data_IF_260890829055
#
_entry.id   IF_260890829055
#
_cell.length_a   1.000
_cell.length_b   1.000
_cell.length_c   1.000
_cell.angle_alpha   90.00
_cell.angle_beta   90.00
_cell.angle_gamma   90.00
#
_symmetry.space_group_name_H-M   'P 1'
#
loop_
_entity.id
_entity.type
_entity.pdbx_description
1 polymer ?
#
# COMPACT_ATOMS: atom_id res chain seq x y z
N UNK A 1 14.54 -9.93 -16.07
CA UNK A 1 13.98 -10.51 -16.60
C UNK A 1 12.37 -10.90 -15.68
N UNK A 2 11.26 -10.99 -16.28
CA UNK A 2 10.10 -11.32 -15.19
C UNK A 2 9.78 -12.33 -14.80
N UNK A 3 8.78 -12.47 -14.04
CA UNK A 3 8.45 -14.20 -13.57
C UNK A 3 7.75 -14.64 -14.66
N UNK A 4 7.91 -15.89 -14.76
CA UNK A 4 7.13 -16.43 -15.50
C UNK A 4 5.44 -16.43 -15.56
N UNK A 5 5.04 -16.74 -16.23
CA UNK A 5 3.34 -16.70 -15.97
C UNK A 5 2.88 -18.24 -14.95
N UNK A 6 1.29 -18.08 -14.17
CA UNK A 6 1.10 -18.86 -13.50
C UNK A 6 0.02 -19.60 -14.41
N UNK A 7 -0.11 -20.84 -15.09
CA UNK A 7 -1.07 -21.24 -15.56
C UNK A 7 -2.25 -22.50 -14.93
N UNK A 8 -3.18 -21.92 -15.02
CA UNK A 8 -4.49 -22.90 -14.39
C UNK A 8 -4.25 -24.12 -15.30
N UNK A 9 -3.78 -24.85 -16.10
CA UNK A 9 -3.87 -26.33 -16.19
C UNK A 9 -2.50 -26.65 -15.16
N UNK A 10 -1.66 -26.13 -14.63
CA UNK A 10 -0.24 -26.60 -13.93
C UNK A 10 -0.90 -26.11 -13.02
N UNK A 11 -1.66 -25.03 -12.11
CA UNK A 11 -2.07 -25.67 -10.48
C UNK A 11 -2.81 -27.03 -10.28
N UNK A 12 -3.81 -27.43 -11.48
CA UNK A 12 -4.20 -28.97 -11.28
C UNK A 12 -3.18 -29.91 -10.94
N UNK A 13 -2.55 -30.01 -11.75
CA UNK A 13 -1.21 -30.87 -11.15
C UNK A 13 -0.20 -30.51 -9.82
N UNK A 14 -0.28 -29.10 -9.59
CA UNK A 14 0.12 -29.07 -8.45
C UNK A 14 1.77 -29.66 -8.32
N UNK A 15 2.48 -29.42 -9.53
CA UNK A 15 3.98 -29.99 -9.93
C UNK A 15 5.05 -29.24 -8.50
N UNK A 16 6.09 -30.04 -8.31
CA UNK A 16 7.16 -29.24 -7.65
C UNK A 16 7.64 -27.83 -8.50
N UNK A 17 7.44 -27.86 -9.82
CA UNK A 17 8.26 -26.57 -10.24
C UNK A 17 7.00 -25.72 -10.21
N UNK A 18 5.57 -26.31 -10.58
CA UNK A 18 4.70 -25.10 -10.46
C UNK A 18 4.97 -24.33 -9.32
N UNK A 19 4.90 -25.12 -7.97
CA UNK A 19 5.31 -24.95 -6.69
C UNK A 19 6.69 -23.99 -6.30
N UNK A 20 7.37 -23.99 -7.12
CA UNK A 20 8.69 -23.19 -6.88
C UNK A 20 8.68 -21.78 -7.56
N UNK A 21 7.59 -21.80 -8.54
CA UNK A 21 7.14 -20.75 -9.95
C UNK A 21 6.64 -19.77 -9.03
N UNK A 22 5.08 -20.61 -7.71
CA UNK A 22 4.43 -19.57 -7.17
C UNK A 22 4.87 -19.00 -6.17
N UNK A 23 6.25 -19.82 -5.18
CA UNK A 23 6.78 -19.02 -4.52
C UNK A 23 7.88 -18.00 -4.94
N UNK A 24 8.46 -18.02 -6.01
CA UNK A 24 9.01 -16.72 -6.26
C UNK A 24 8.02 -15.57 -6.30
N UNK A 25 6.60 -15.98 -7.33
CA UNK A 25 5.43 -14.53 -7.21
C UNK A 25 5.04 -14.31 -5.93
N UNK A 26 5.06 -15.11 -4.87
CA UNK A 26 4.83 -15.09 -3.24
C UNK A 26 5.94 -14.32 -2.84
N UNK A 27 7.02 -14.53 -3.14
CA UNK A 27 8.39 -13.89 -2.61
C UNK A 27 8.17 -12.09 -3.11
N UNK A 28 8.18 -12.12 -4.58
CA UNK A 28 7.86 -10.99 -4.92
C UNK A 28 7.01 -9.56 -4.60
N UNK A 29 5.57 -10.66 -4.14
CA UNK A 29 4.41 -9.72 -3.23
C UNK A 29 4.91 -9.26 -2.18
N UNK A 30 5.50 -10.04 -1.67
CA UNK A 30 5.98 -9.52 -0.01
C UNK A 30 7.13 -8.33 -0.05
N UNK A 31 8.48 -8.42 -0.99
CA UNK A 31 8.77 -7.77 -1.66
C UNK A 31 8.06 -6.33 -1.56
N UNK A 32 7.22 -6.07 -2.92
CA UNK A 32 6.35 -5.14 -3.53
C UNK A 32 5.38 -4.65 -1.92
N UNK A 33 5.14 -5.13 -1.21
CA UNK A 33 3.72 -4.74 -0.47
C UNK A 33 4.94 -4.06 0.60
N UNK A 34 6.09 -4.84 0.67
CA UNK A 34 7.00 -3.89 2.07
C UNK A 34 7.60 -2.62 1.65
N UNK A 35 7.99 -2.86 0.41
CA UNK A 35 8.35 -1.59 -0.49
C UNK A 35 7.18 -0.11 -0.74
N UNK A 36 6.43 -0.76 -0.74
CA UNK A 36 5.30 0.15 -1.05
C UNK A 36 4.82 0.90 0.01
N UNK A 37 4.92 0.32 1.32
CA UNK A 37 4.93 0.46 3.11
C UNK A 37 6.11 1.42 3.15
N UNK A 38 6.96 1.44 3.03
CA UNK A 38 7.96 2.31 3.29
C UNK A 38 7.62 3.64 2.05
N UNK A 39 7.73 3.27 0.99
CA UNK A 39 7.60 4.56 0.31
C UNK A 39 6.64 5.30 0.94
N UNK A 40 5.38 4.62 1.21
CA UNK A 40 3.71 5.63 1.98
C UNK A 40 4.58 6.33 2.99
N UNK A 41 5.14 5.49 3.89
CA UNK A 41 5.74 5.95 5.29
C UNK A 41 6.92 7.07 4.36
N UNK A 42 7.57 7.39 3.44
CA UNK A 42 8.24 8.34 3.68
C UNK A 42 7.95 9.08 2.84
N UNK A 43 6.61 9.00 1.97
CA UNK A 43 5.41 10.34 1.32
C UNK A 43 4.86 11.07 2.66
N UNK A 44 4.40 10.36 3.86
CA UNK A 44 4.03 10.94 4.73
C UNK A 44 4.89 11.47 5.34
N UNK A 45 6.11 11.43 5.96
CA UNK A 45 7.25 11.90 6.34
C UNK A 45 7.30 13.56 5.36
N UNK A 46 7.47 13.32 4.82
CA UNK A 46 7.67 14.70 3.56
C UNK A 46 6.80 15.42 3.58
N UNK A 47 5.03 14.98 3.35
CA UNK A 47 3.89 16.10 3.45
C UNK A 47 3.94 16.95 4.98
N UNK A 48 4.35 16.26 6.03
CA UNK A 48 4.44 16.54 7.40
C UNK A 48 4.92 17.61 7.60
N UNK A 49 6.67 17.59 6.58
CA UNK A 49 7.98 18.36 6.48
C UNK A 49 7.55 19.54 6.01
N UNK A 50 7.20 19.62 4.87
CA UNK A 50 5.67 20.59 3.74
C UNK A 50 4.89 21.60 4.84
N UNK A 51 4.10 20.43 5.17
CA UNK A 51 2.90 21.19 6.39
C UNK A 51 3.53 22.42 7.23
N UNK A 52 5.04 21.95 8.19
CA UNK A 52 5.83 22.66 8.56
C UNK A 52 6.30 23.93 8.11
N UNK A 53 6.68 23.54 7.43
CA UNK A 53 7.26 24.95 6.09
C UNK A 53 6.46 25.58 5.93
N UNK A 54 4.80 25.23 5.65
CA UNK A 54 3.83 26.12 5.43
C UNK A 54 3.43 26.92 6.41
N UNK A 55 3.10 26.36 7.46
CA UNK A 55 3.79 27.36 8.69
C UNK A 55 4.28 28.43 9.18
N UNK A 56 5.83 28.11 8.84
CA UNK A 56 6.68 28.99 9.16
C UNK A 56 6.78 30.03 7.82
N UNK A 57 6.61 30.25 7.20
CA UNK A 57 6.13 30.73 5.56
C UNK A 57 4.76 31.32 6.68
N UNK A 58 3.65 30.90 6.69
CA UNK A 58 2.51 32.01 6.86
C UNK A 58 2.74 32.59 8.35
N UNK A 59 3.75 32.31 8.94
CA UNK A 59 4.01 33.11 10.17
C UNK A 59 4.93 34.17 9.88
N UNK A 60 6.08 34.33 8.89
CA UNK A 60 6.64 34.64 8.47
C UNK A 60 5.98 35.70 7.73
N UNK A 61 4.89 35.17 7.07
CA UNK A 61 4.47 36.46 6.32
C UNK A 61 3.64 37.49 6.57
N UNK A 62 3.08 36.67 7.62
CA UNK A 62 1.86 37.84 8.50
C UNK A 62 3.32 38.73 9.53
N UNK A 63 3.86 38.29 9.87
CA UNK A 63 5.00 39.32 10.96
C UNK A 63 4.93 40.67 9.42
N UNK A 64 5.60 39.95 8.55
CA UNK A 64 6.35 41.19 7.26
C UNK A 64 4.79 41.86 6.90
N UNK A 65 3.81 41.22 6.88
CA UNK A 65 2.65 42.48 6.99
C UNK A 65 1.96 43.24 8.11
N UNK A 66 2.39 43.18 9.71
CA UNK A 66 1.99 43.34 10.43
C UNK A 66 3.47 44.50 10.98
N UNK A 67 4.65 44.12 10.20
CA UNK A 67 5.38 45.42 10.08
C UNK A 67 5.05 46.85 9.78
N UNK A 68 5.30 47.49 10.84
CA UNK A 68 5.21 49.26 10.81
C UNK A 68 6.81 49.59 11.98
N UNK A 69 6.78 50.92 10.88
CA UNK A 69 7.94 51.64 11.95
C UNK A 69 7.32 52.90 13.17
N UNK A 70 8.06 52.30 14.53
CA UNK A 70 7.88 53.43 15.33
C UNK A 70 7.97 54.93 14.40
N UNK A 71 7.11 55.36 14.07
CA UNK A 71 7.48 57.13 13.64
C UNK A 71 7.98 57.85 14.88
N UNK A 72 8.97 58.77 14.58
CA UNK A 72 9.31 59.99 15.94
C UNK A 72 8.06 61.35 15.28
N UNK A 73 7.42 61.28 16.29
CA UNK A 73 6.59 62.91 15.76
C UNK A 73 5.19 62.39 15.68
N UNK A 74 4.71 62.99 14.38
CA UNK A 74 3.20 63.15 13.81
C UNK A 74 3.19 62.40 12.47
N UNK A 75 4.04 61.83 11.87
CA UNK A 75 4.23 61.40 10.56
C UNK A 75 5.40 60.27 9.76
N UNK A 76 5.15 59.03 9.60
CA UNK A 76 6.01 58.21 8.45
C UNK A 76 6.89 59.27 7.34
N UNK A 77 8.64 59.02 7.47
CA UNK A 77 9.36 59.60 6.32
C UNK A 77 8.85 58.50 4.88
N UNK A 78 8.96 59.44 4.06
CA UNK A 78 9.18 58.07 2.15
C UNK A 78 9.54 57.30 2.67
N UNK A 79 10.49 56.97 3.18
CA UNK A 79 11.38 55.30 3.61
C UNK A 79 10.94 54.62 3.96
N UNK A 80 10.47 55.04 4.86
CA UNK A 80 9.69 54.04 5.97
C UNK A 80 8.36 53.90 5.45
N UNK A 81 7.77 54.11 5.01
CA UNK A 81 6.19 53.75 4.11
C UNK A 81 6.75 53.08 2.89
N UNK A 82 8.09 53.20 2.28
CA UNK A 82 8.32 52.57 0.79
C UNK A 82 8.69 51.17 1.94
N UNK A 83 9.48 51.03 2.74
CA UNK A 83 10.16 49.77 3.39
C UNK A 83 8.85 48.90 3.92
N UNK A 84 7.42 49.42 4.33
CA UNK A 84 6.67 49.05 4.85
C UNK A 84 6.21 48.41 3.47
N UNK A 85 5.92 49.23 2.92
CA UNK A 85 5.09 48.48 1.41
C UNK A 85 5.89 47.26 0.91
N UNK A 86 7.32 47.54 0.76
CA UNK A 86 7.94 46.44 0.22
C UNK A 86 8.07 45.11 0.60
N UNK A 87 8.34 44.91 2.17
CA UNK A 87 7.46 43.90 2.54
C UNK A 87 6.31 43.32 2.81
N UNK A 88 5.66 44.18 2.96
CA UNK A 88 3.56 43.86 2.71
C UNK A 88 3.73 43.02 1.40
N UNK A 89 4.55 43.27 -0.03
CA UNK A 89 4.47 43.10 -1.65
C UNK A 89 5.35 41.51 -1.19
N UNK A 90 6.35 41.39 -0.91
CA UNK A 90 7.52 39.92 -0.42
C UNK A 90 6.32 38.87 0.28
N UNK A 91 5.25 39.59 1.29
CA UNK A 91 4.37 38.98 1.89
C UNK A 91 3.46 38.34 1.29
N UNK A 92 3.02 38.75 0.54
CA UNK A 92 2.11 38.17 -0.94
C UNK A 92 2.69 37.40 -1.32
N UNK A 93 3.41 37.61 -1.80
CA UNK A 93 4.22 36.53 -2.56
C UNK A 93 5.22 35.39 -2.12
N UNK A 94 5.37 35.59 -0.99
CA UNK A 94 5.23 34.57 0.30
C UNK A 94 3.63 33.50 -0.12
N UNK A 95 2.49 34.01 0.34
CA UNK A 95 1.25 33.51 0.31
C UNK A 95 1.36 33.13 -1.05
N UNK A 96 1.51 33.76 -2.41
CA UNK A 96 1.42 33.19 -3.33
C UNK A 96 1.84 32.13 -3.80
N UNK A 97 3.29 31.88 -3.08
CA UNK A 97 3.90 30.37 -3.61
C UNK A 97 3.47 29.42 -2.72
N UNK A 98 2.89 29.28 -1.57
CA UNK A 98 2.23 28.89 -0.15
C UNK A 98 0.91 28.22 -0.61
N UNK A 99 0.32 29.10 -1.67
CA UNK A 99 -1.04 28.94 -2.12
C UNK A 99 -0.32 27.32 -3.21
N UNK A 100 0.29 27.50 -4.03
CA UNK A 100 0.84 26.52 -4.97
C UNK A 100 1.37 25.00 -4.11
N UNK A 101 2.30 25.68 -3.05
CA UNK A 101 2.93 24.46 -2.50
C UNK A 101 1.10 23.64 -1.97
N UNK A 102 0.36 24.24 -1.39
CA UNK A 102 -1.06 23.33 -0.66
C UNK A 102 -1.54 23.02 -1.59
N UNK A 103 -1.76 23.55 -2.92
CA UNK A 103 -2.08 22.73 -3.92
C UNK A 103 -1.06 21.09 -4.22
N UNK A 104 0.12 21.37 -4.77
CA UNK A 104 1.24 20.54 -4.53
C UNK A 104 0.82 19.06 -3.91
N UNK A 105 0.89 19.40 -2.36
CA UNK A 105 0.74 18.68 -1.32
C UNK A 105 -0.74 17.52 -1.42
N UNK A 106 -2.03 18.60 -2.13
CA UNK A 106 -3.14 18.02 -1.66
C UNK A 106 -3.21 16.96 -2.77
N UNK A 107 -2.70 17.91 -4.31
CA UNK A 107 -2.68 16.46 -5.28
C UNK A 107 -1.82 15.27 -5.27
N UNK A 108 -0.53 15.75 -4.49
CA UNK A 108 0.03 14.39 -4.44
C UNK A 108 -0.35 13.58 -3.46
N UNK A 109 -1.42 13.85 -2.50
CA UNK A 109 -2.30 13.04 -1.89
C UNK A 109 -3.03 12.32 -2.55
N UNK A 110 -3.93 13.04 -3.29
CA UNK A 110 -5.25 12.23 -3.99
C UNK A 110 -4.31 11.31 -5.28
N UNK A 111 -3.81 11.86 -5.85
CA UNK A 111 -3.17 11.09 -7.32
C UNK A 111 -2.10 10.06 -6.98
N UNK A 112 -0.77 10.00 -5.53
CA UNK A 112 0.07 9.01 -5.96
C UNK A 112 -0.64 8.10 -4.01
N UNK A 113 -0.27 9.33 -2.87
CA UNK A 113 -0.53 8.42 -1.81
C UNK A 113 -1.61 7.79 -1.74
N UNK A 114 -3.24 8.01 -1.69
CA UNK A 114 -4.39 7.32 -1.77
C UNK A 114 -4.32 6.28 -2.66
N UNK A 115 -4.40 6.63 -3.72
CA UNK A 115 -4.43 5.27 -5.09
C UNK A 115 -3.28 4.39 -4.73
N UNK A 116 -2.34 4.44 -4.17
CA UNK A 116 -1.09 3.62 -3.95
C UNK A 116 -1.48 2.56 -2.53
N UNK A 117 -2.00 3.12 -1.94
CA UNK A 117 -2.25 3.03 -0.09
C UNK A 117 -3.70 1.97 -0.30
N UNK A 118 -4.23 1.99 -1.00
CA UNK A 118 -5.76 1.57 -1.71
C UNK A 118 -5.08 0.45 -2.33
N UNK A 119 -4.49 0.62 -3.45
CA UNK A 119 -3.61 -0.66 -4.16
C UNK A 119 -3.39 -1.67 -3.15
N UNK A 120 -2.62 -1.13 -2.11
CA UNK A 120 -1.56 -2.13 -1.12
C UNK A 120 -2.56 -2.59 -0.28
N UNK A 121 -4.02 -2.26 -0.23
CA UNK A 121 -4.75 -2.58 1.06
C UNK A 121 -5.83 -3.75 0.00
N UNK A 122 -5.87 -3.16 -0.73
CA UNK A 122 -7.32 -3.94 -1.83
C UNK A 122 -6.26 -5.30 -2.14
N UNK A 123 -5.57 -5.58 -3.32
CA UNK A 123 -5.07 -5.85 -4.33
C UNK A 123 -3.87 -6.64 -3.75
N UNK A 124 -3.07 -6.31 -3.07
CA UNK A 124 -2.33 -6.98 -2.33
C UNK A 124 -2.72 -7.81 -1.04
N UNK A 125 -3.57 -7.00 -0.39
CA UNK A 125 -4.18 -7.91 0.85
C UNK A 125 -5.05 -8.55 0.08
N UNK A 126 -5.76 -8.52 -0.52
CA UNK A 126 -6.85 -9.79 -1.30
C UNK A 126 -5.68 -11.25 -1.37
N UNK A 127 -4.66 -10.76 -2.52
CA UNK A 127 -3.77 -11.43 -3.21
C UNK A 127 -3.13 -12.69 -1.59
N UNK A 128 -3.24 -11.70 -0.31
CA UNK A 128 -2.28 -12.59 0.41
C UNK A 128 -3.38 -13.30 1.27
N UNK A 129 -4.60 -12.90 1.40
CA UNK A 129 -5.71 -13.38 1.81
C UNK A 129 -6.10 -15.37 1.07
N UNK A 130 -5.86 -14.86 -0.21
CA UNK A 130 -6.18 -15.75 -1.09
C UNK A 130 -4.97 -17.17 -0.90
N UNK A 131 -3.60 -16.40 -0.91
CA UNK A 131 -2.61 -16.92 -0.47
C UNK A 131 -3.02 -18.37 0.99
N UNK A 132 -3.20 -17.22 1.87
CA UNK A 132 -3.85 -18.25 2.90
C UNK A 132 -4.74 -18.96 2.99
N UNK A 133 -5.87 -19.20 2.14
CA UNK A 133 -7.11 -19.41 1.59
C UNK A 133 -6.19 -21.07 1.10
N UNK A 134 -5.42 -20.63 0.00
CA UNK A 134 -4.52 -22.09 -0.68
C UNK A 134 -3.88 -22.99 0.11
N UNK A 135 -3.25 -22.35 1.20
CA UNK A 135 -2.32 -23.07 1.81
C UNK A 135 -2.97 -23.93 2.81
N UNK A 136 -4.33 -23.63 3.83
CA UNK A 136 -5.38 -23.52 4.39
C UNK A 136 -5.98 -25.03 3.63
N UNK A 137 -6.24 -25.20 2.52
CA UNK A 137 -6.85 -26.26 1.97
C UNK A 137 -6.16 -27.10 1.34
N UNK A 138 -4.80 -26.82 0.77
CA UNK A 138 -3.33 -27.29 0.77
C UNK A 138 -3.41 -28.41 2.26
N UNK A 139 -2.79 -27.78 3.19
CA UNK A 139 -2.82 -28.32 4.29
C UNK A 139 -3.29 -29.79 4.83
N UNK A 140 -5.10 -29.21 4.76
CA UNK A 140 -5.89 -30.17 4.50
C UNK A 140 -5.88 -31.36 3.58
N UNK A 141 -6.22 -31.07 2.53
CA UNK A 141 -6.13 -32.30 1.07
C UNK A 141 -5.05 -33.03 1.34
N UNK A 142 -3.45 -32.78 1.44
CA UNK A 142 -2.67 -33.78 2.34
C UNK A 142 -2.93 -34.32 3.15
N UNK A 143 -3.02 -33.93 4.34
CA UNK A 143 -3.93 -34.64 5.67
C UNK A 143 -4.39 -35.88 5.50
N UNK A 144 -5.61 -35.11 4.43
CA UNK A 144 -6.42 -36.60 4.30
C UNK A 144 -5.83 -37.42 3.14
N UNK A 145 -5.16 -36.81 1.91
CA UNK A 145 -4.43 -37.79 1.06
C UNK A 145 -3.81 -38.73 2.08
N UNK A 146 -2.78 -38.28 3.14
CA UNK A 146 -1.97 -39.34 3.75
C UNK A 146 -2.77 -40.07 4.42
N UNK A 147 -3.96 -40.06 4.97
CA UNK A 147 -4.49 -40.76 6.14
C UNK A 147 -5.50 -42.02 4.63
N UNK A 148 -5.90 -41.45 3.42
CA UNK A 148 -6.01 -42.36 2.62
C UNK A 148 -5.64 -43.54 1.83
N UNK A 149 -3.72 -43.20 1.69
CA UNK A 149 -3.16 -43.62 1.55
C UNK A 149 -2.75 -44.79 2.89
N UNK A 150 -2.47 -44.43 3.46
CA UNK A 150 -2.87 -45.50 4.67
C UNK A 150 -3.91 -46.00 5.33
N UNK A 151 -4.66 -46.42 4.54
CA UNK A 151 -5.58 -47.01 4.82
C UNK A 151 -5.60 -48.30 4.34
N UNK A 152 -6.22 -49.46 5.28
CA UNK A 152 -6.10 -50.97 4.82
C UNK A 152 -7.14 -50.97 4.31
N UNK A 153 -7.18 -52.10 3.35
CA UNK A 153 -8.07 -52.38 2.47
C UNK A 153 -9.26 -53.38 2.90
N UNK A 154 -8.64 -54.23 4.20
CA UNK A 154 -9.43 -55.21 4.88
C UNK A 154 -10.84 -54.27 5.56
N UNK A 155 -10.67 -52.72 5.96
CA UNK A 155 -11.88 -52.17 6.22
C UNK A 155 -13.05 -51.97 5.88
N UNK A 156 -14.05 -52.08 6.48
CA UNK A 156 -14.99 -51.91 5.92
C UNK A 156 -15.63 -51.30 4.68
N UNK A 157 -16.55 -52.25 3.45
CA UNK A 157 -16.76 -51.14 2.25
C UNK A 157 -17.21 -49.74 2.77
N UNK A 158 -17.94 -49.54 3.46
CA UNK A 158 -18.69 -48.41 3.95
C UNK A 158 -17.66 -47.16 3.96
N UNK A 159 -16.59 -47.67 4.72
CA UNK A 159 -15.52 -47.03 5.48
C UNK A 159 -14.62 -46.23 4.35
N UNK A 160 -14.78 -47.48 3.27
CA UNK A 160 -13.56 -47.25 2.01
C UNK A 160 -14.56 -46.41 1.57
N UNK A 161 -15.31 -46.76 0.92
CA UNK A 161 -16.71 -45.22 0.59
C UNK A 161 -16.79 -43.79 0.79
N UNK A 162 -16.73 -43.73 2.41
CA UNK A 162 -16.70 -42.60 2.60
C UNK A 162 -15.32 -41.97 2.55
N UNK A 163 -14.22 -42.60 2.64
CA UNK A 163 -12.71 -42.29 2.98
C UNK A 163 -12.60 -41.41 1.00
N UNK A 164 -13.08 -42.33 0.42
CA UNK A 164 -12.98 -41.85 -1.38
C UNK A 164 -14.13 -40.53 -1.79
N UNK A 165 -15.00 -40.93 -0.58
CA UNK A 165 -15.76 -39.24 -1.13
C UNK A 165 -15.11 -38.07 0.08
N UNK A 166 -14.39 -38.56 0.55
CA UNK A 166 -13.71 -36.97 1.88
C UNK A 166 -12.68 -36.85 0.76
N UNK A 167 -11.57 -37.33 0.26
CA UNK A 167 -10.83 -37.33 -0.76
C UNK A 167 -11.65 -36.69 -1.51
N UNK A 168 -11.87 -37.02 -2.40
CA UNK A 168 -12.59 -36.42 -3.64
C UNK A 168 -13.10 -35.00 -3.41
N UNK A 169 -13.65 -34.85 -2.22
CA UNK A 169 -14.36 -33.17 -1.80
C UNK A 169 -12.82 -32.20 -1.28
N UNK A 170 -12.28 -33.15 -0.69
CA UNK A 170 -11.20 -32.13 -0.23
C UNK A 170 -10.14 -31.61 -1.63
N UNK A 171 -10.14 -32.77 -2.07
CA UNK A 171 -9.44 -32.37 -4.02
C UNK A 171 -9.93 -31.41 -4.42
N UNK A 172 -11.01 -31.39 -4.62
CA UNK A 172 -11.86 -29.77 -5.64
C UNK A 172 -11.83 -28.78 -4.59
N UNK A 173 -11.86 -28.88 -3.00
CA UNK A 173 -11.68 -27.68 -2.65
C UNK A 173 -10.24 -26.78 -2.60
N UNK A 174 -9.25 -27.95 -2.65
CA UNK A 174 -7.80 -27.41 -3.08
C UNK A 174 -7.65 -26.41 -4.29
N UNK A 175 -8.47 -27.62 -5.16
CA UNK A 175 -8.08 -27.09 -6.77
C UNK A 175 -8.71 -25.83 -7.01
N UNK A 176 -10.43 -25.25 -6.59
CA UNK A 176 -11.18 -24.60 -6.44
C UNK A 176 -10.42 -23.23 -5.99
N UNK A 177 -9.10 -23.58 -4.32
CA UNK A 177 -8.30 -22.41 -3.83
C UNK A 177 -7.12 -22.28 -4.51
N UNK A 178 -6.83 -23.14 -5.61
CA UNK A 178 -5.55 -22.68 -6.11
C UNK A 178 -5.87 -21.58 -7.74
N UNK A 179 -7.22 -21.94 -7.64
CA UNK A 179 -7.50 -20.85 -9.05
C UNK A 179 -8.09 -19.32 -8.53
N UNK A 180 -8.25 -19.22 -7.07
CA UNK A 180 -8.33 -17.76 -7.17
C UNK A 180 -7.10 -16.62 -6.44
#
# INVERSE_FOLDING_TARGET
MGLPTLEFSDSYLDSPDFRERLQCHEIELERTNKFIKELLKDGSLLIGALRNLSMAVQKFSQSLQDFQFECIGDAETDDEISIAQSLKEFARLLIAVEEERRRLIQNANDVLIAPLEKFRKEQIGAAKDGKKKFDKESEKYYSILDKHLNLSAKKKESHLQEADSQIGREHQNFYEASLE
#
